data_IF_688614671805
#
_entry.id   IF_688614671805
#
_cell.length_a   1.000
_cell.length_b   1.000
_cell.length_c   1.000
_cell.angle_alpha   90.00
_cell.angle_beta   90.00
_cell.angle_gamma   90.00
#
_symmetry.space_group_name_H-M   'P 1'
#
loop_
_entity.id
_entity.type
_entity.pdbx_description
1 polymer ?
#
# COMPACT_ATOMS: atom_id res chain seq x y z
N UNK A 1 5.03 -20.92 42.07
CA UNK A 1 3.21 -21.24 41.34
C UNK A 1 3.92 -22.06 40.67
N UNK A 2 3.89 -23.97 40.25
CA UNK A 2 4.04 -24.73 39.80
C UNK A 2 3.20 -24.61 38.62
N UNK A 3 3.47 -24.71 37.68
CA UNK A 3 2.07 -24.76 36.37
C UNK A 3 2.34 -26.30 35.83
N UNK A 4 1.19 -26.77 35.90
CA UNK A 4 1.51 -28.23 35.88
C UNK A 4 1.27 -28.32 33.80
N UNK A 5 2.08 -29.01 33.98
CA UNK A 5 2.49 -29.17 32.38
C UNK A 5 2.29 -30.47 32.14
N UNK A 6 0.85 -30.14 31.29
CA UNK A 6 0.20 -31.74 31.03
C UNK A 6 1.07 -32.09 30.40
N UNK A 7 1.29 -33.22 29.98
CA UNK A 7 1.65 -34.59 29.55
C UNK A 7 1.54 -35.66 28.59
N UNK A 8 0.91 -35.73 27.43
CA UNK A 8 0.61 -37.00 26.97
C UNK A 8 1.21 -37.40 25.89
N UNK A 9 1.90 -38.91 26.70
CA UNK A 9 2.89 -39.41 26.19
C UNK A 9 2.95 -39.70 24.83
N UNK A 10 1.57 -40.31 24.45
CA UNK A 10 0.99 -41.33 23.17
C UNK A 10 0.35 -40.33 22.35
N UNK A 11 0.02 -38.79 22.34
CA UNK A 11 -0.20 -37.78 21.54
C UNK A 11 0.42 -37.20 21.34
N UNK A 12 1.68 -37.37 21.81
CA UNK A 12 2.75 -36.40 21.97
C UNK A 12 2.92 -35.15 22.75
N UNK A 13 1.77 -34.35 23.14
CA UNK A 13 0.98 -33.29 23.46
C UNK A 13 2.02 -33.22 24.85
N UNK A 14 2.82 -31.56 24.64
CA UNK A 14 3.37 -31.04 25.68
C UNK A 14 4.97 -31.83 26.01
N UNK A 15 5.07 -32.84 24.82
CA UNK A 15 6.66 -32.99 24.42
C UNK A 15 7.28 -32.66 23.85
N UNK A 16 8.96 -33.33 23.45
CA UNK A 16 9.36 -32.15 22.46
C UNK A 16 9.18 -32.48 21.07
N UNK A 17 7.98 -33.41 20.61
CA UNK A 17 7.47 -33.71 19.39
C UNK A 17 6.04 -33.32 19.14
N UNK A 18 5.84 -32.74 20.20
CA UNK A 18 4.49 -31.79 20.00
C UNK A 18 4.31 -30.86 18.90
N UNK A 19 3.65 -31.34 17.66
CA UNK A 19 2.76 -30.43 16.23
C UNK A 19 2.53 -29.65 16.86
N UNK A 20 1.86 -29.82 17.79
CA UNK A 20 0.82 -27.95 18.14
C UNK A 20 1.63 -27.16 18.88
N UNK A 21 2.80 -27.31 19.06
CA UNK A 21 4.03 -26.66 19.85
C UNK A 21 4.38 -25.36 18.29
N UNK A 22 4.44 -26.08 17.40
CA UNK A 22 4.52 -25.50 15.86
C UNK A 22 3.52 -24.27 15.31
N UNK A 23 2.67 -25.30 16.01
CA UNK A 23 1.43 -24.45 15.24
C UNK A 23 0.81 -23.30 16.03
N UNK A 24 1.81 -22.78 17.09
CA UNK A 24 1.12 -21.59 17.68
C UNK A 24 1.49 -20.58 16.73
N UNK A 25 0.30 -19.54 16.60
CA UNK A 25 0.18 -18.33 15.80
C UNK A 25 1.24 -17.57 16.72
N UNK A 26 2.24 -17.62 16.25
CA UNK A 26 3.76 -16.42 17.18
C UNK A 26 2.84 -15.17 16.73
N UNK A 27 2.68 -13.99 17.47
CA UNK A 27 2.84 -12.81 17.38
C UNK A 27 3.64 -12.69 16.32
N UNK A 28 3.09 -12.30 14.61
CA UNK A 28 4.37 -12.28 13.97
C UNK A 28 4.85 -10.40 14.21
N UNK A 29 5.87 -10.76 14.43
CA UNK A 29 6.63 -9.24 15.33
C UNK A 29 6.93 -8.67 13.49
N UNK A 30 6.20 -7.78 13.18
CA UNK A 30 6.32 -7.08 11.75
C UNK A 30 7.91 -6.51 11.70
N UNK A 31 7.80 -7.37 10.45
CA UNK A 31 8.93 -7.53 9.67
C UNK A 31 9.15 -5.54 9.04
N UNK A 32 10.79 -5.25 9.55
CA UNK A 32 10.99 -3.98 9.26
C UNK A 32 10.85 -3.72 7.73
N UNK A 33 11.24 -2.65 7.17
CA UNK A 33 11.20 -2.23 5.99
C UNK A 33 12.55 -3.01 4.81
N UNK A 34 13.66 -3.20 6.13
CA UNK A 34 15.24 -3.61 5.94
C UNK A 34 15.02 -4.96 5.05
N UNK A 35 14.21 -5.71 6.25
CA UNK A 35 13.90 -7.12 5.92
C UNK A 35 13.32 -7.67 4.89
N UNK A 36 11.89 -6.49 4.54
CA UNK A 36 10.98 -7.05 3.48
C UNK A 36 12.02 -6.51 2.21
N UNK A 37 12.86 -5.34 2.25
CA UNK A 37 13.37 -5.21 0.91
C UNK A 37 14.65 -6.16 0.59
N UNK A 38 15.16 -6.69 1.68
CA UNK A 38 16.15 -7.60 1.52
C UNK A 38 16.02 -9.11 1.23
N UNK A 39 14.00 -9.74 1.49
CA UNK A 39 13.46 -10.85 0.98
C UNK A 39 13.46 -10.12 -0.70
N UNK A 40 12.78 -8.99 -0.76
CA UNK A 40 12.34 -8.72 -2.13
C UNK A 40 13.65 -8.65 -3.36
N UNK A 41 14.38 -8.05 -3.03
CA UNK A 41 15.67 -7.67 -3.88
C UNK A 41 16.58 -9.34 -3.58
N UNK A 42 16.89 -10.14 -2.28
CA UNK A 42 17.88 -11.63 -2.43
C UNK A 42 16.85 -12.65 -2.78
N UNK A 43 16.26 -12.69 -2.88
CA UNK A 43 15.11 -13.98 -3.18
C UNK A 43 13.88 -13.45 -4.53
N UNK A 44 14.41 -14.42 -5.14
CA UNK A 44 13.83 -14.29 -6.40
C UNK A 44 12.06 -14.88 -6.34
N UNK A 45 12.17 -15.59 -5.53
CA UNK A 45 11.16 -16.40 -4.85
C UNK A 45 9.73 -15.35 -4.50
N UNK A 46 10.33 -14.89 -3.11
CA UNK A 46 10.01 -13.69 -2.50
C UNK A 46 9.46 -12.55 -3.89
N UNK A 47 10.53 -11.98 -4.71
CA UNK A 47 9.81 -11.27 -5.73
C UNK A 47 9.01 -11.55 -5.83
N UNK A 48 8.85 -12.77 -6.75
CA UNK A 48 7.95 -13.71 -7.84
C UNK A 48 6.28 -13.62 -6.72
N UNK A 49 6.19 -13.91 -5.88
CA UNK A 49 5.49 -14.05 -5.00
C UNK A 49 4.66 -12.23 -4.90
N UNK A 50 5.12 -11.23 -4.61
CA UNK A 50 4.40 -10.06 -5.08
C UNK A 50 4.20 -9.46 -6.04
N UNK A 51 5.27 -9.86 -7.73
CA UNK A 51 4.84 -9.46 -8.83
C UNK A 51 4.02 -10.35 -9.32
N UNK A 52 3.78 -11.46 -9.37
CA UNK A 52 3.02 -12.50 -9.74
C UNK A 52 1.58 -11.66 -9.90
N UNK A 53 1.28 -11.03 -8.58
CA UNK A 53 -0.12 -10.80 -8.56
C UNK A 53 -0.62 -9.54 -8.94
N UNK A 54 0.53 -8.54 -8.93
CA UNK A 54 0.35 -7.59 -9.29
C UNK A 54 0.17 -7.36 -11.06
N UNK A 55 0.89 -8.45 -11.52
CA UNK A 55 1.29 -7.71 -13.30
C UNK A 55 -0.14 -9.68 -13.82
N UNK A 56 -0.37 -10.02 -13.02
CA UNK A 56 -1.79 -10.87 -13.54
C UNK A 56 -2.69 -9.70 -13.27
N UNK A 57 -2.84 -8.89 -12.40
CA UNK A 57 -4.13 -7.97 -12.54
C UNK A 57 -4.27 -6.90 -13.45
N UNK A 58 -3.04 -6.70 -14.31
CA UNK A 58 -3.11 -5.93 -14.98
C UNK A 58 -2.76 -5.93 -16.67
N UNK A 59 -2.60 -7.11 -16.85
CA UNK A 59 -2.12 -8.42 -17.62
C UNK A 59 -2.95 -7.92 -18.93
N UNK A 60 -4.27 -7.75 -18.93
CA UNK A 60 -5.42 -7.71 -19.60
C UNK A 60 -5.51 -6.63 -20.12
N UNK A 61 -5.16 -5.19 -19.42
CA UNK A 61 -5.77 -3.73 -19.29
C UNK A 61 -6.60 -3.64 -19.10
N UNK A 62 -7.12 -2.64 -19.32
CA UNK A 62 -8.45 -1.78 -18.66
C UNK A 62 -9.24 -1.59 -20.14
N UNK A 63 -10.76 -1.48 -19.47
CA UNK A 63 -11.59 -1.17 -20.81
C UNK A 63 -12.36 0.52 -20.19
N UNK A 64 -12.64 1.37 -20.91
CA UNK A 64 -13.24 2.47 -20.24
C UNK A 64 -14.71 2.64 -21.05
N UNK A 65 -15.76 2.01 -20.87
CA UNK A 65 -16.72 1.95 -20.65
C UNK A 65 -17.68 3.63 -20.66
N UNK A 66 -18.58 3.72 -21.67
CA UNK A 66 -19.24 4.62 -21.85
C UNK A 66 -18.47 6.03 -21.74
N UNK A 67 -17.12 6.37 -21.74
CA UNK A 67 -17.09 7.68 -21.92
C UNK A 67 -16.55 8.18 -23.62
N UNK A 68 -17.37 9.58 -23.37
CA UNK A 68 -17.33 9.96 -24.73
C UNK A 68 -15.40 10.73 -25.08
N UNK A 69 -14.47 10.28 -24.37
CA UNK A 69 -13.20 10.31 -24.29
C UNK A 69 -12.40 9.34 -24.45
N UNK A 70 -12.78 8.04 -25.00
CA UNK A 70 -12.37 6.65 -23.94
C UNK A 70 -10.41 6.84 -24.97
N UNK A 71 -10.29 7.81 -26.26
CA UNK A 71 -9.13 7.26 -27.06
C UNK A 71 -8.17 8.38 -26.43
N UNK A 72 -8.41 9.41 -25.70
CA UNK A 72 -7.83 10.81 -25.37
C UNK A 72 -7.30 9.99 -23.59
N UNK A 73 -8.30 9.28 -23.31
CA UNK A 73 -7.89 8.51 -21.63
C UNK A 73 -6.96 7.42 -22.14
N UNK A 74 -6.99 7.25 -22.77
CA UNK A 74 -5.83 5.94 -23.33
C UNK A 74 -4.74 6.42 -23.35
N UNK A 75 -4.81 7.33 -24.39
CA UNK A 75 -3.46 8.40 -24.71
C UNK A 75 -2.76 8.64 -23.56
N UNK A 76 -3.49 9.21 -22.73
CA UNK A 76 -2.66 9.90 -21.21
C UNK A 76 -2.68 9.03 -20.68
N UNK A 77 -3.50 7.83 -20.49
CA UNK A 77 -3.03 6.56 -19.67
C UNK A 77 -1.28 5.95 -20.28
N UNK A 78 -1.49 5.91 -21.19
CA UNK A 78 0.14 5.67 -21.54
C UNK A 78 1.25 6.26 -21.89
N UNK A 79 1.01 7.51 -22.37
CA UNK A 79 1.94 8.75 -21.84
C UNK A 79 2.61 8.99 -20.29
N UNK A 80 1.27 8.92 -19.46
CA UNK A 80 1.54 8.86 -18.12
C UNK A 80 2.49 7.21 -17.40
N UNK A 81 2.20 6.28 -18.51
CA UNK A 81 2.42 4.86 -18.04
C UNK A 81 1.67 4.21 -16.57
N UNK A 82 0.50 4.68 -16.22
CA UNK A 82 -0.41 4.57 -15.40
C UNK A 82 -0.10 2.86 -15.13
N UNK A 83 0.08 1.75 -16.15
CA UNK A 83 -0.28 0.53 -16.03
C UNK A 83 0.66 0.07 -15.34
N UNK A 84 2.20 0.80 -15.08
CA UNK A 84 3.23 0.52 -14.55
C UNK A 84 3.33 1.01 -13.18
N UNK A 85 2.27 2.39 -12.62
CA UNK A 85 2.29 3.29 -11.87
C UNK A 85 1.27 2.28 -10.58
N UNK A 86 -0.06 1.10 -11.35
CA UNK A 86 -0.19 0.97 -10.49
C UNK A 86 0.23 -0.05 -10.29
N UNK A 87 0.89 -1.17 -11.30
CA UNK A 87 1.08 -2.53 -10.81
C UNK A 87 2.24 -2.07 -9.38
N UNK A 88 3.13 -1.21 -9.13
CA UNK A 88 3.83 -1.30 -8.92
C UNK A 88 3.39 -0.85 -7.46
N UNK A 89 2.17 0.33 -7.36
CA UNK A 89 1.50 0.46 -6.27
C UNK A 89 0.76 -0.96 -4.85
N UNK A 90 0.62 -1.85 -6.29
CA UNK A 90 -0.30 -2.87 -5.55
C UNK A 90 0.81 -3.75 -5.37
N UNK A 91 1.88 -4.45 -6.01
CA UNK A 91 3.24 -4.44 -5.15
C UNK A 91 3.84 -4.34 -4.31
N UNK A 92 3.80 -2.93 -3.73
CA UNK A 92 4.30 -2.30 -2.55
C UNK A 92 3.30 -2.25 -1.27
N UNK A 93 2.10 -1.96 -2.44
CA UNK A 93 0.43 -2.40 -0.96
C UNK A 93 1.11 -4.20 -0.56
N UNK A 94 1.61 -5.25 -1.19
CA UNK A 94 1.43 -6.09 -0.49
C UNK A 94 2.68 -6.60 -0.20
N UNK A 95 4.03 -5.79 -0.72
CA UNK A 95 4.90 -6.11 0.03
C UNK A 95 4.92 -5.20 1.47
N UNK A 96 4.80 -4.08 1.74
CA UNK A 96 4.75 -3.27 3.19
C UNK A 96 3.61 -3.43 3.11
N UNK A 97 2.60 -3.66 3.40
CA UNK A 97 1.34 -3.51 3.61
C UNK A 97 0.80 -2.06 3.48
N UNK A 98 0.54 -1.61 2.74
CA UNK A 98 0.27 -0.08 2.22
C UNK A 98 0.96 0.09 1.63
N UNK A 99 0.59 1.38 0.32
CA UNK A 99 0.90 2.05 -0.86
C UNK A 99 0.10 3.59 -0.15
N UNK A 100 0.35 4.30 -1.18
CA UNK A 100 0.00 5.51 -1.98
C UNK A 100 -0.39 6.17 -3.08
N UNK A 101 -1.20 6.43 -3.65
CA UNK A 101 -1.07 6.79 -4.84
C UNK A 101 -1.32 8.25 -5.20
N UNK A 102 0.14 9.27 -5.43
CA UNK A 102 -0.47 10.59 -5.50
C UNK A 102 -0.78 11.34 -6.68
N UNK A 103 -1.84 11.66 -7.06
CA UNK A 103 -2.32 12.20 -8.10
C UNK A 103 -1.80 13.74 -8.54
N UNK A 104 -0.66 14.35 -9.19
CA UNK A 104 -0.37 15.50 -9.69
C UNK A 104 -1.44 16.26 -10.60
N UNK A 105 -2.15 17.12 -10.59
CA UNK A 105 -3.54 17.52 -11.59
C UNK A 105 -2.84 19.15 -11.78
N UNK A 106 -3.18 20.01 -12.56
CA UNK A 106 -2.62 20.99 -12.89
C UNK A 106 -3.97 21.75 -12.82
N UNK A 107 -4.72 21.99 -11.44
CA UNK A 107 -5.22 22.88 -10.97
C UNK A 107 -5.57 23.67 -10.64
N UNK A 108 -3.84 24.43 -10.64
CA UNK A 108 -3.83 25.73 -10.02
C UNK A 108 -3.62 25.90 -8.05
N UNK A 109 -3.80 25.16 -7.61
CA UNK A 109 -3.57 24.72 -6.41
C UNK A 109 -2.21 24.18 -5.94
N UNK A 110 -2.11 24.65 -4.49
CA UNK A 110 -1.17 23.75 -4.18
C UNK A 110 -1.03 22.45 -3.84
N UNK A 111 -0.17 21.41 -3.42
CA UNK A 111 -0.95 19.78 -2.78
C UNK A 111 -1.58 20.08 -1.77
N UNK A 112 -1.51 20.84 -1.03
CA UNK A 112 -1.95 20.81 0.46
C UNK A 112 -3.24 20.97 0.12
N UNK A 113 -3.82 21.54 -0.95
CA UNK A 113 -5.44 21.94 -0.72
C UNK A 113 -6.14 20.73 -1.71
N UNK A 114 -7.55 20.91 -1.75
CA UNK A 114 -8.18 19.97 -2.27
C UNK A 114 -8.13 20.08 -3.59
N UNK A 115 -7.98 18.38 -4.40
CA UNK A 115 -7.98 18.31 -6.06
C UNK A 115 -9.22 19.36 -6.26
N UNK A 116 -8.62 20.00 -7.91
CA UNK A 116 -9.39 20.67 -8.21
C UNK A 116 -9.92 20.03 -9.79
N UNK A 117 -10.71 20.65 -10.57
CA UNK A 117 -10.44 20.16 -11.67
C UNK A 117 -9.59 20.85 -12.67
N UNK A 118 -8.69 19.80 -13.45
CA UNK A 118 -7.61 20.23 -14.43
C UNK A 118 -7.18 18.68 -14.80
N UNK A 119 -6.06 19.06 -15.68
CA UNK A 119 -5.32 17.76 -16.69
C UNK A 119 -4.21 17.10 -15.21
N UNK A 120 -4.46 15.90 -15.35
CA UNK A 120 -3.49 15.28 -14.68
C UNK A 120 -2.10 15.00 -15.25
N UNK A 121 -1.29 15.75 -14.59
CA UNK A 121 0.12 15.85 -14.79
C UNK A 121 1.05 14.66 -14.68
N UNK A 122 1.01 14.43 -13.34
CA UNK A 122 1.61 12.96 -12.81
C UNK A 122 1.15 12.25 -11.84
N UNK A 123 1.79 11.52 -11.81
CA UNK A 123 1.53 9.84 -11.21
C UNK A 123 2.62 9.49 -10.34
N UNK A 124 2.67 9.44 -9.00
CA UNK A 124 3.66 8.83 -7.88
C UNK A 124 3.37 8.16 -7.17
N UNK A 125 3.85 6.93 -6.89
CA UNK A 125 3.58 5.78 -5.51
C UNK A 125 4.51 5.72 -4.93
N UNK A 126 4.29 5.60 -3.79
CA UNK A 126 4.63 5.64 -2.51
C UNK A 126 4.36 4.44 -1.57
N UNK A 127 5.20 3.61 -0.83
CA UNK A 127 5.30 2.79 0.36
C UNK A 127 5.29 3.23 1.45
N UNK A 128 4.56 2.31 2.28
CA UNK A 128 4.10 2.62 3.59
C UNK A 128 4.97 3.80 4.30
N UNK A 129 5.90 3.30 4.80
CA UNK A 129 7.41 4.15 5.13
C UNK A 129 7.49 5.37 4.77
N UNK A 130 7.38 5.77 3.84
CA UNK A 130 7.60 7.40 3.15
C UNK A 130 6.26 7.71 3.46
N UNK A 131 5.04 7.67 3.69
CA UNK A 131 3.60 8.30 4.04
C UNK A 131 3.30 8.00 5.50
N UNK A 132 3.04 9.41 6.35
CA UNK A 132 2.40 9.22 7.62
C UNK A 132 1.24 10.50 7.44
N UNK A 133 -0.13 9.86 8.17
CA UNK A 133 -1.39 10.24 8.25
C UNK A 133 -0.82 12.33 9.15
N UNK A 134 -0.91 12.87 8.68
CA UNK A 134 -0.67 14.60 9.15
C UNK A 134 -2.13 15.15 9.64
N UNK A 135 -2.98 15.53 9.11
CA UNK A 135 -4.38 15.76 9.94
C UNK A 135 -5.08 15.07 9.36
N UNK A 136 -6.41 15.40 10.56
CA UNK A 136 -7.45 14.09 10.34
C UNK A 136 -8.57 15.55 10.89
N UNK A 137 -9.83 15.06 10.15
CA UNK A 137 -11.02 16.14 10.29
C UNK A 137 -11.43 15.79 12.26
N UNK A 138 -11.22 17.00 12.77
CA UNK A 138 -11.95 17.12 13.80
C UNK A 138 -13.36 17.47 14.52
N UNK A 139 -13.61 18.18 13.46
CA UNK A 139 -14.98 18.69 13.41
C UNK A 139 -15.98 17.35 13.88
N UNK A 140 -16.87 17.30 14.81
CA UNK A 140 -17.61 16.61 15.04
C UNK A 140 -19.23 16.25 14.63
N UNK A 141 -18.93 17.60 13.73
CA UNK A 141 -20.16 17.88 12.45
C UNK A 141 -20.31 17.17 11.53
N UNK A 142 -19.01 17.05 11.21
CA UNK A 142 -18.81 17.20 9.82
C UNK A 142 -18.66 15.29 9.53
N UNK A 143 -19.08 14.86 8.32
CA UNK A 143 -19.70 13.36 7.73
C UNK A 143 -18.10 12.98 7.67
N UNK A 144 -17.20 13.44 7.92
CA UNK A 144 -15.85 13.00 7.71
C UNK A 144 -14.63 13.12 8.81
N UNK A 145 -16.15 13.60 10.35
CA UNK A 145 -15.27 13.57 11.45
C UNK A 145 -13.93 11.69 11.15
N UNK A 146 -12.60 12.08 12.16
CA UNK A 146 -11.67 11.17 11.87
C UNK A 146 -11.14 10.93 11.03
N UNK A 147 -11.34 11.02 9.52
CA UNK A 147 -10.57 10.99 8.72
C UNK A 147 -9.88 11.69 8.18
N UNK A 148 -8.58 11.63 7.43
CA UNK A 148 -7.61 11.77 7.46
C UNK A 148 -7.18 12.98 6.37
N UNK A 149 -6.96 14.29 6.59
CA UNK A 149 -7.33 15.13 4.95
C UNK A 149 -6.44 15.37 4.54
N UNK A 150 -5.10 15.24 5.31
CA UNK A 150 -4.03 15.88 4.43
C UNK A 150 -2.51 14.45 5.53
N UNK A 151 -1.76 14.04 4.30
CA UNK A 151 -0.75 13.06 4.30
C UNK A 151 0.73 14.06 4.70
N UNK A 152 1.87 13.49 5.11
CA UNK A 152 2.94 13.81 4.80
C UNK A 152 3.85 13.04 4.43
N UNK A 153 4.31 13.31 3.35
CA UNK A 153 5.19 12.38 2.61
C UNK A 153 6.59 12.80 2.47
N UNK A 154 7.32 11.56 2.86
CA UNK A 154 8.83 11.68 3.34
C UNK A 154 9.29 10.76 2.02
N UNK A 155 9.84 11.84 1.18
CA UNK A 155 10.51 10.83 -0.51
C UNK A 155 11.66 10.53 0.25
N UNK A 156 12.16 8.98 -0.11
CA UNK A 156 14.01 8.83 -0.21
C UNK A 156 14.97 10.19 -0.42
N UNK A 157 14.88 10.61 -1.49
CA UNK A 157 15.13 12.23 -1.65
C UNK A 157 14.74 12.81 -1.65
N UNK A 158 15.00 13.78 -1.12
CA UNK A 158 14.00 15.51 -1.19
C UNK A 158 13.83 15.63 0.01
N UNK A 159 13.23 17.24 0.62
CA UNK A 159 12.63 17.21 1.97
C UNK A 159 11.01 16.77 1.76
N UNK A 160 10.36 16.82 3.10
CA UNK A 160 9.07 16.16 3.05
C UNK A 160 8.09 17.22 3.05
N UNK A 161 7.03 16.68 2.37
CA UNK A 161 5.94 17.84 1.86
C UNK A 161 4.64 17.22 2.11
N UNK A 162 3.39 17.75 2.02
CA UNK A 162 2.07 17.02 2.36
C UNK A 162 1.43 17.65 1.08
N UNK A 163 0.29 17.00 1.28
CA UNK A 163 -0.31 16.55 0.02
C UNK A 163 -2.08 16.41 0.96
N UNK A 164 -2.56 16.95 0.15
CA UNK A 164 -4.36 16.81 1.10
C UNK A 164 -5.21 15.60 0.41
N UNK A 165 -5.66 14.44 0.99
CA UNK A 165 -5.81 13.15 0.84
C UNK A 165 -6.81 12.61 -0.46
N UNK A 166 -7.55 14.20 -0.89
CA UNK A 166 -8.34 14.19 -1.75
C UNK A 166 -7.37 13.81 -3.54
N UNK A 167 -6.13 14.30 -3.64
CA UNK A 167 -5.01 14.01 -4.35
C UNK A 167 -4.23 12.51 -4.28
N UNK A 168 -4.73 11.96 -3.06
CA UNK A 168 -4.63 10.31 -2.99
C UNK A 168 -5.32 9.47 -3.12
N UNK A 169 -4.74 8.00 -3.42
CA UNK A 169 -5.26 7.03 -3.26
C UNK A 169 -4.76 6.00 -2.66
N UNK A 170 -5.20 5.43 -1.72
CA UNK A 170 -4.62 4.31 -0.39
C UNK A 170 -4.77 2.90 -1.34
N UNK A 171 -3.94 2.48 -1.08
CA UNK A 171 -3.82 0.58 -1.47
C UNK A 171 -3.47 0.10 0.14
N UNK A 172 -4.45 -0.91 0.46
CA UNK A 172 -4.34 -1.52 1.61
C UNK A 172 -3.50 -3.02 0.93
N UNK A 173 -2.61 -3.27 2.04
CA UNK A 173 -1.89 -4.74 1.45
C UNK A 173 -2.70 -5.69 1.56
N UNK A 174 -3.74 -5.93 1.59
CA UNK A 174 -4.74 -7.50 2.76
C UNK A 174 -5.10 -8.07 1.04
#
# INVERSE_FOLDING_TARGET
MNMDSYQNVFMNIGTGGDRSAYSRIRTAHLLTKATLDSIYLGDGLGRRIIDVVADEMFRAGFSVDGANNEPEIKSRWDELNLTQQFTDAVAWARLYGGSLMLFGVNDGKDLQSPIGEGELEFVRVYDRYQVQPFLRDTNPESATYGEITQYQINPISGTPYYVHASRCHVFDGE
#
